data_IF_822336365204
#
_entry.id   IF_822336365204
#
_cell.length_a   1.000
_cell.length_b   1.000
_cell.length_c   1.000
_cell.angle_alpha   90.00
_cell.angle_beta   90.00
_cell.angle_gamma   90.00
#
_symmetry.space_group_name_H-M   'P 1'
#
loop_
_entity.id
_entity.type
_entity.pdbx_description
1 polymer ?
#
# COMPACT_ATOMS: atom_id res chain seq x y z
N UNK A 1 7.04 1.66 8.40
CA UNK A 1 8.59 2.22 8.16
C UNK A 1 8.99 3.35 7.92
N UNK A 2 8.73 3.34 6.87
CA UNK A 2 9.18 5.24 5.84
C UNK A 2 8.77 6.23 6.99
N UNK A 3 7.51 6.14 7.58
CA UNK A 3 6.86 7.10 8.27
C UNK A 3 7.69 7.38 9.55
N UNK A 4 7.93 6.41 10.16
CA UNK A 4 9.32 6.42 11.19
C UNK A 4 10.51 7.05 11.12
N UNK A 5 10.67 6.44 9.95
CA UNK A 5 11.98 7.38 9.60
C UNK A 5 12.46 8.56 9.42
N UNK A 6 10.97 9.06 8.93
CA UNK A 6 11.00 10.26 7.98
C UNK A 6 10.75 11.34 9.42
N UNK A 7 10.04 10.91 10.49
CA UNK A 7 9.67 11.10 11.64
C UNK A 7 11.25 11.56 12.65
N UNK A 8 11.85 10.31 12.77
CA UNK A 8 12.97 10.53 13.32
C UNK A 8 14.05 11.53 12.45
N UNK A 9 14.04 11.20 11.10
CA UNK A 9 14.84 12.49 10.67
C UNK A 9 14.34 13.74 11.00
N UNK A 10 13.07 14.37 10.91
CA UNK A 10 12.34 15.44 11.49
C UNK A 10 12.91 16.18 12.71
N UNK A 11 12.07 15.05 13.80
CA UNK A 11 13.00 15.62 14.86
C UNK A 11 14.49 15.58 14.64
N UNK A 12 15.18 14.69 14.68
CA UNK A 12 16.64 14.81 14.40
C UNK A 12 17.39 16.38 13.88
N UNK A 13 16.76 16.80 12.96
CA UNK A 13 16.56 18.06 12.14
C UNK A 13 16.64 19.12 13.09
N UNK A 14 15.32 19.23 13.70
CA UNK A 14 14.89 20.69 14.47
C UNK A 14 15.80 20.39 15.56
N UNK A 15 16.44 19.75 16.86
CA UNK A 15 17.13 19.61 17.56
C UNK A 15 18.43 19.41 17.39
N UNK A 16 18.99 18.68 16.44
CA UNK A 16 20.17 18.42 16.81
C UNK A 16 21.34 18.43 15.02
N UNK A 17 20.55 18.69 13.69
CA UNK A 17 21.57 18.89 12.99
C UNK A 17 20.59 19.77 11.59
N UNK A 18 21.62 20.71 11.55
CA UNK A 18 21.58 21.83 10.47
C UNK A 18 21.22 21.58 8.81
N UNK A 19 21.93 20.10 8.48
CA UNK A 19 21.96 19.54 7.03
C UNK A 19 20.33 19.50 6.60
N UNK A 20 20.47 19.73 5.32
CA UNK A 20 18.59 19.25 4.53
C UNK A 20 18.39 18.49 4.39
N UNK A 21 17.04 18.02 4.49
CA UNK A 21 16.52 16.54 3.99
C UNK A 21 16.85 15.67 3.80
N UNK A 22 16.16 16.29 1.94
CA UNK A 22 17.29 15.49 0.72
C UNK A 22 18.39 15.58 0.55
N UNK A 23 19.73 15.88 1.51
CA UNK A 23 20.79 15.48 1.28
C UNK A 23 21.19 14.62 2.26
N UNK A 24 20.16 13.63 2.55
CA UNK A 24 20.28 12.22 3.59
C UNK A 24 19.59 11.69 2.89
N UNK A 25 20.87 10.66 2.70
CA UNK A 25 19.93 9.08 1.45
C UNK A 25 19.12 8.40 2.30
N UNK A 26 19.03 8.38 3.43
CA UNK A 26 18.04 7.78 4.24
C UNK A 26 16.60 8.01 4.31
N UNK A 27 16.33 9.72 3.94
CA UNK A 27 15.34 10.30 3.61
C UNK A 27 14.65 9.56 2.40
N UNK A 28 15.06 9.53 1.19
CA UNK A 28 14.87 8.73 -0.02
C UNK A 28 14.19 7.44 -0.19
N UNK A 29 15.15 6.51 0.99
CA UNK A 29 14.90 5.04 1.34
C UNK A 29 13.36 5.51 2.65
N UNK A 30 13.20 6.63 3.44
CA UNK A 30 11.74 6.56 4.00
C UNK A 30 10.76 7.01 2.83
N UNK A 31 11.04 8.05 1.79
CA UNK A 31 10.06 8.19 0.65
C UNK A 31 9.48 6.95 -0.13
N UNK A 32 10.76 6.58 -0.36
CA UNK A 32 10.25 5.33 -1.07
C UNK A 32 9.47 4.14 -0.53
N UNK A 33 10.04 3.74 0.77
CA UNK A 33 8.94 2.90 1.91
C UNK A 33 7.80 3.79 1.75
N UNK A 34 7.69 5.23 1.60
CA UNK A 34 5.75 4.92 1.64
C UNK A 34 5.41 5.29 0.60
N UNK A 35 5.37 5.55 -0.45
CA UNK A 35 5.15 4.97 -1.33
C UNK A 35 5.00 3.78 -1.95
N UNK A 36 5.55 2.34 -1.91
CA UNK A 36 5.51 1.29 -2.33
C UNK A 36 4.51 0.81 -0.90
N UNK A 37 4.08 0.97 0.27
CA UNK A 37 3.34 1.15 1.19
C UNK A 37 1.98 1.81 0.92
N UNK A 38 1.92 2.23 0.46
CA UNK A 38 0.34 2.94 -0.45
C UNK A 38 0.24 2.53 -1.47
N UNK A 39 1.36 2.21 -2.74
CA UNK A 39 0.81 0.99 -3.39
C UNK A 39 0.35 0.13 -3.21
N UNK A 40 1.22 -0.85 -2.36
CA UNK A 40 0.67 -2.18 -2.03
C UNK A 40 -0.93 -2.19 -1.39
N UNK A 41 -1.11 -0.95 -0.31
CA UNK A 41 -2.85 -1.13 0.30
C UNK A 41 -3.73 -0.61 -0.70
N UNK A 42 -3.84 0.42 -1.92
CA UNK A 42 -4.50 0.71 -3.26
C UNK A 42 -4.36 -0.42 -3.59
N UNK A 43 -3.57 -1.35 -4.57
CA UNK A 43 -3.57 -2.42 -5.46
C UNK A 43 -3.89 -3.27 -4.75
N UNK A 44 -3.88 -3.77 -3.33
CA UNK A 44 -4.79 -4.71 -2.50
C UNK A 44 -6.20 -4.42 -2.24
N UNK A 45 -6.55 -2.97 -2.60
CA UNK A 45 -8.11 -2.62 -2.42
C UNK A 45 -8.55 -3.00 -3.44
N UNK A 46 -7.95 -1.93 -4.60
CA UNK A 46 -8.35 -2.28 -6.35
C UNK A 46 -9.08 -3.79 -6.72
N UNK A 47 -7.85 -4.70 -6.04
CA UNK A 47 -7.96 -6.33 -6.44
C UNK A 47 -9.24 -6.73 -5.72
N UNK A 48 -9.39 -6.53 -4.50
CA UNK A 48 -10.83 -6.74 -3.67
C UNK A 48 -11.93 -6.11 -4.39
N UNK A 49 -12.14 -4.88 -5.00
CA UNK A 49 -13.06 -4.55 -5.47
C UNK A 49 -13.43 -4.91 -6.98
N UNK A 50 -12.41 -5.02 -7.60
CA UNK A 50 -12.62 -5.59 -8.94
C UNK A 50 -13.01 -7.55 -9.10
N UNK A 51 -12.56 -8.39 -7.70
CA UNK A 51 -13.45 -9.26 -7.31
C UNK A 51 -14.32 -9.70 -7.29
N UNK A 52 -14.82 -8.58 -6.39
CA UNK A 52 -16.06 -8.46 -5.86
C UNK A 52 -17.40 -7.89 -7.09
N UNK A 53 -16.74 -7.59 -7.80
CA UNK A 53 -17.62 -7.05 -9.28
C UNK A 53 -17.40 -8.40 -10.77
N UNK A 54 -16.92 -8.99 -10.35
CA UNK A 54 -16.59 -10.05 -11.28
C UNK A 54 -18.40 -11.15 -11.54
N UNK A 55 -18.06 -10.97 -13.33
CA UNK A 55 -19.39 -11.45 -13.89
C UNK A 55 -20.00 -12.34 -13.58
N UNK A 56 -18.91 -13.57 -13.65
CA UNK A 56 -19.47 -15.10 -12.99
C UNK A 56 -19.22 -15.57 -11.97
N UNK A 57 -19.90 -14.62 -10.97
CA UNK A 57 -19.63 -14.41 -9.44
C UNK A 57 -20.60 -15.91 -9.19
N UNK A 58 -22.01 -15.12 -10.00
CA UNK A 58 -23.12 -16.22 -9.70
C UNK A 58 -23.55 -17.10 -10.97
N UNK A 59 -22.27 -18.00 -11.55
CA UNK A 59 -22.54 -18.45 -12.89
C UNK A 59 -21.96 -20.11 -12.08
N UNK A 60 -23.10 -20.52 -11.27
CA UNK A 60 -23.14 -21.92 -10.77
C UNK A 60 -23.66 -22.72 -11.88
N UNK A 61 -22.30 -24.06 -12.49
CA UNK A 61 -22.63 -24.97 -13.39
C UNK A 61 -23.43 -25.70 -12.49
N UNK A 62 -24.42 -26.13 -13.24
CA UNK A 62 -25.90 -26.34 -12.51
C UNK A 62 -25.84 -28.09 -13.77
N UNK A 63 -25.05 -29.27 -12.45
CA UNK A 63 -24.39 -30.25 -13.25
C UNK A 63 -25.74 -30.98 -13.56
N UNK A 64 -26.82 -31.20 -12.82
CA UNK A 64 -27.91 -31.70 -12.53
C UNK A 64 -28.67 -31.29 -12.17
N UNK A 65 -30.32 -31.39 -12.72
CA UNK A 65 -31.69 -30.99 -12.31
C UNK A 65 -32.20 -31.93 -11.05
N UNK A 66 -32.77 -32.05 -10.24
CA UNK A 66 -33.49 -33.22 -9.64
C UNK A 66 -34.80 -32.57 -8.97
N UNK A 67 -35.62 -32.43 -10.57
CA UNK A 67 -37.19 -32.39 -10.28
C UNK A 67 -37.73 -33.86 -10.67
N UNK A 68 -39.08 -33.86 -10.61
CA UNK A 68 -39.92 -34.98 -10.92
C UNK A 68 -40.27 -34.04 -12.22
#
# INVERSE_FOLDING_TARGET
LGFLVSLYLALSKIFFDKTGFTQRPLFFVALLAMIIGTQLFVTGFIAELISRNAPHRNAYLVEKRTGL
#
